data_IF_196536760835
#
_entry.id   IF_196536760835
#
_cell.length_a   1.000
_cell.length_b   1.000
_cell.length_c   1.000
_cell.angle_alpha   90.00
_cell.angle_beta   90.00
_cell.angle_gamma   90.00
#
_symmetry.space_group_name_H-M   'P 1'
#
loop_
_entity.id
_entity.type
_entity.pdbx_description
1 polymer ?
#
# COMPACT_ATOMS: atom_id res chain seq x y z
N UNK A 1 7.80 55.90 8.68
CA UNK A 1 7.84 54.02 9.19
C UNK A 1 6.90 53.71 9.91
N UNK A 2 6.32 53.31 8.87
CA UNK A 2 4.56 52.57 8.73
C UNK A 2 5.28 51.28 9.51
N UNK A 3 4.13 51.45 10.77
CA UNK A 3 4.46 49.90 10.99
C UNK A 3 2.79 49.21 11.17
N UNK A 4 3.07 48.39 10.20
CA UNK A 4 2.37 47.24 9.99
C UNK A 4 1.29 46.90 11.11
N UNK A 5 0.35 47.31 11.39
CA UNK A 5 -0.74 46.62 12.54
C UNK A 5 -0.98 45.37 11.90
N UNK A 6 -0.50 43.88 12.78
CA UNK A 6 -1.31 42.97 12.25
C UNK A 6 -2.85 42.72 12.14
N UNK A 7 -2.80 42.17 11.41
CA UNK A 7 -4.30 41.73 10.68
C UNK A 7 -4.77 40.67 11.67
N UNK A 8 -5.93 41.26 13.13
CA UNK A 8 -6.27 40.14 13.58
C UNK A 8 -7.60 39.62 13.15
N UNK A 9 -6.93 38.36 12.62
CA UNK A 9 -7.52 36.80 11.82
C UNK A 9 -9.47 37.47 12.78
N UNK A 10 -9.73 36.81 11.83
CA UNK A 10 -11.70 36.76 12.25
C UNK A 10 -11.61 35.84 13.00
N UNK A 11 -13.25 35.58 14.08
CA UNK A 11 -13.32 34.75 14.80
C UNK A 11 -13.66 33.50 14.07
N UNK A 12 -14.13 33.37 12.82
CA UNK A 12 -14.49 32.08 11.50
C UNK A 12 -12.72 31.44 11.78
N UNK A 13 -11.73 32.42 11.13
CA UNK A 13 -10.44 31.77 10.58
C UNK A 13 -10.14 31.24 11.78
N UNK A 14 -9.95 32.01 13.35
CA UNK A 14 -9.17 31.59 14.54
C UNK A 14 -9.59 30.68 14.51
N UNK A 15 -10.85 29.64 14.28
CA UNK A 15 -11.71 28.83 14.65
C UNK A 15 -10.94 27.47 13.54
N UNK A 16 -11.03 27.88 12.81
CA UNK A 16 -10.36 26.90 11.42
C UNK A 16 -9.16 26.72 11.39
N UNK A 17 -8.04 27.53 11.89
CA UNK A 17 -6.86 27.22 12.63
C UNK A 17 -6.38 26.79 13.32
N UNK A 18 -7.28 26.57 14.44
CA UNK A 18 -7.56 25.58 16.02
C UNK A 18 -7.62 24.32 15.69
N UNK A 19 -8.73 24.16 14.61
CA UNK A 19 -9.15 22.76 13.93
C UNK A 19 -8.65 22.19 13.20
N UNK A 20 -7.55 22.88 12.36
CA UNK A 20 -6.20 22.16 11.53
C UNK A 20 -5.19 22.06 12.28
N UNK A 21 -5.23 22.72 13.34
CA UNK A 21 -3.85 22.68 14.02
C UNK A 21 -3.85 20.96 14.92
N UNK A 22 -5.59 21.25 15.40
CA UNK A 22 -5.95 19.80 15.89
C UNK A 22 -6.17 18.63 15.26
N UNK A 23 -6.68 18.91 13.83
CA UNK A 23 -6.37 17.76 13.04
C UNK A 23 -5.26 16.60 12.39
N UNK A 24 -4.00 18.49 12.63
CA UNK A 24 -2.57 17.80 12.20
C UNK A 24 -2.00 17.00 13.85
N UNK A 25 -2.26 17.60 14.60
CA UNK A 25 -1.84 16.77 16.17
C UNK A 25 -2.62 15.22 16.20
N UNK A 26 -3.19 15.33 16.24
CA UNK A 26 -4.56 14.15 15.60
C UNK A 26 -3.66 12.93 14.75
N UNK A 27 -3.43 13.39 13.57
CA UNK A 27 -2.54 12.90 12.24
C UNK A 27 -1.61 12.39 12.89
N UNK A 28 -0.54 13.08 13.66
CA UNK A 28 0.79 13.15 14.38
C UNK A 28 0.35 12.26 15.13
N UNK A 29 -0.30 11.98 16.52
CA UNK A 29 -0.48 10.93 17.20
C UNK A 29 -1.02 9.65 17.03
N UNK A 30 -1.85 9.93 16.15
CA UNK A 30 -1.84 8.65 14.99
C UNK A 30 -0.92 7.82 14.79
N UNK A 31 0.61 8.36 14.65
CA UNK A 31 1.73 7.78 14.04
C UNK A 31 2.58 7.16 15.01
N UNK A 32 2.34 8.11 16.39
CA UNK A 32 3.25 8.17 17.10
C UNK A 32 3.38 7.01 18.13
N UNK A 33 1.58 7.56 18.88
CA UNK A 33 1.16 7.23 20.21
C UNK A 33 -0.62 6.84 19.43
N UNK A 34 -0.99 5.95 18.68
CA UNK A 34 -2.13 5.55 18.03
C UNK A 34 -3.33 5.03 19.13
N UNK A 35 -2.96 4.47 20.64
CA UNK A 35 -3.83 4.49 21.76
C UNK A 35 -4.42 5.63 22.51
N UNK A 36 -3.71 6.93 21.68
CA UNK A 36 -3.98 7.96 22.76
C UNK A 36 -5.19 8.93 22.24
N UNK A 37 -6.35 8.85 22.74
CA UNK A 37 -7.41 9.72 22.52
C UNK A 37 -7.51 10.43 21.18
N UNK A 38 -6.41 11.06 20.87
CA UNK A 38 -6.12 12.24 19.19
C UNK A 38 -5.73 11.17 18.73
N UNK A 39 -4.92 10.30 18.73
CA UNK A 39 -4.48 9.29 17.75
C UNK A 39 -6.02 8.63 17.57
N UNK A 40 -6.90 8.25 18.35
CA UNK A 40 -7.79 7.13 18.06
C UNK A 40 -8.82 7.99 17.10
N UNK A 41 -9.01 8.96 17.68
CA UNK A 41 -9.67 9.85 16.87
C UNK A 41 -9.53 10.20 14.77
N UNK A 42 -8.24 10.21 14.75
CA UNK A 42 -7.80 10.50 13.64
C UNK A 42 -8.05 9.18 12.51
N UNK A 43 -8.08 7.96 13.67
CA UNK A 43 -7.86 6.78 12.75
C UNK A 43 -9.47 6.63 12.46
N UNK A 44 -10.59 6.35 14.10
CA UNK A 44 -11.97 6.80 13.49
C UNK A 44 -12.25 7.47 12.52
N UNK A 45 -11.83 8.71 12.76
CA UNK A 45 -11.98 9.89 11.15
C UNK A 45 -11.60 9.10 10.27
N UNK A 46 -10.98 8.67 9.76
CA UNK A 46 -10.40 7.87 8.47
C UNK A 46 -11.33 6.73 8.11
N UNK A 47 -11.66 5.82 9.10
CA UNK A 47 -12.73 4.74 8.85
C UNK A 47 -13.94 5.09 8.38
N UNK A 48 -14.34 6.20 9.15
CA UNK A 48 -15.50 6.65 9.00
C UNK A 48 -15.69 7.47 7.51
N UNK A 49 -14.61 8.25 6.99
CA UNK A 49 -14.47 8.74 6.47
C UNK A 49 -14.55 7.69 4.57
N UNK A 50 -14.00 6.91 4.73
CA UNK A 50 -13.68 5.81 4.31
C UNK A 50 -15.04 4.93 3.35
N UNK A 51 -15.83 4.19 4.78
CA UNK A 51 -17.28 4.01 5.22
C UNK A 51 -18.29 4.52 4.31
N UNK A 52 -18.06 6.18 4.44
CA UNK A 52 -18.97 7.02 4.02
C UNK A 52 -18.82 6.93 1.85
N UNK A 53 -17.56 7.18 1.79
CA UNK A 53 -17.40 6.81 0.81
C UNK A 53 -17.38 5.86 -0.12
N UNK A 54 -17.42 4.38 0.41
CA UNK A 54 -18.16 3.38 0.24
C UNK A 54 -19.47 3.03 -0.34
N UNK A 55 -20.11 3.54 0.48
CA UNK A 55 -21.30 3.97 0.43
C UNK A 55 -21.98 4.86 -0.68
N UNK A 56 -20.76 6.31 -0.86
CA UNK A 56 -21.56 6.52 -2.18
C UNK A 56 -21.07 6.02 -3.48
N UNK A 57 -20.20 5.01 -3.47
CA UNK A 57 -19.52 4.60 -4.53
C UNK A 57 -20.81 3.23 -4.96
N UNK A 58 -21.68 2.59 -3.91
CA UNK A 58 -22.25 1.71 -4.21
C UNK A 58 -23.55 2.24 -4.40
N UNK A 59 -23.96 3.33 -4.04
CA UNK A 59 -25.09 4.07 -4.85
C UNK A 59 -25.17 4.84 -6.32
N UNK A 60 -23.58 4.92 -6.66
CA UNK A 60 -23.03 5.39 -7.53
C UNK A 60 -22.98 4.30 -8.98
N UNK A 61 -22.64 3.23 -8.30
CA UNK A 61 -22.26 1.30 -8.78
C UNK A 61 -24.34 1.23 -9.21
N UNK A 62 -25.02 1.28 -8.52
CA UNK A 62 -26.46 1.14 -8.77
C UNK A 62 -27.15 1.76 -9.47
N UNK A 63 -27.02 3.09 -9.65
CA UNK A 63 -27.33 4.20 -11.02
C UNK A 63 -26.85 4.34 -11.79
N UNK A 64 -25.34 3.33 -11.86
CA UNK A 64 -24.72 3.01 -13.18
C UNK A 64 -25.32 1.73 -14.12
N UNK A 65 -25.71 0.79 -12.59
CA UNK A 65 -26.77 -0.48 -13.28
C UNK A 65 -28.00 0.11 -13.78
N UNK A 66 -28.36 0.49 -13.24
CA UNK A 66 -29.77 1.50 -13.87
C UNK A 66 -30.10 1.70 -14.83
N UNK A 67 -29.26 2.88 -15.57
CA UNK A 67 -28.62 3.63 -16.60
C UNK A 67 -28.00 2.33 -17.51
N UNK A 68 -27.73 0.97 -17.33
CA UNK A 68 -27.25 0.67 -18.28
C UNK A 68 -28.55 -0.91 -18.78
N UNK A 69 -29.37 -0.47 -17.56
CA UNK A 69 -30.61 -1.76 -17.84
C UNK A 69 -31.70 -0.62 -18.71
N UNK A 70 -31.26 0.80 -19.13
CA UNK A 70 -32.26 1.58 -19.99
C UNK A 70 -31.51 1.94 -21.38
N UNK A 71 -30.33 2.12 -21.34
CA UNK A 71 -29.41 2.22 -22.62
C UNK A 71 -29.86 1.12 -23.92
N UNK A 72 -29.69 2.02 -25.02
CA UNK A 72 -30.21 0.99 -26.19
C UNK A 72 -29.34 0.83 -27.12
N UNK A 73 -28.25 1.80 -26.91
CA UNK A 73 -27.11 2.00 -27.81
C UNK A 73 -25.75 0.85 -27.22
N UNK A 74 -25.43 0.63 -28.04
CA UNK A 74 -24.37 -0.74 -27.46
C UNK A 74 -22.98 -0.46 -27.38
N UNK A 75 -22.61 0.54 -27.75
CA UNK A 75 -21.50 1.02 -27.24
C UNK A 75 -21.60 2.00 -26.52
N UNK A 76 -22.80 3.12 -26.02
CA UNK A 76 -23.09 3.50 -24.47
C UNK A 76 -22.79 1.97 -23.12
N UNK A 77 -23.37 1.13 -23.66
CA UNK A 77 -23.52 0.03 -22.89
C UNK A 77 -22.32 -0.51 -22.29
N UNK A 78 -21.22 -0.46 -23.49
CA UNK A 78 -19.96 -0.77 -23.14
C UNK A 78 -19.24 0.12 -22.32
N UNK A 79 -19.28 1.40 -22.45
CA UNK A 79 -18.80 2.19 -21.65
C UNK A 79 -19.38 2.28 -20.29
N UNK A 80 -20.61 2.23 -20.00
CA UNK A 80 -21.36 2.39 -18.62
C UNK A 80 -20.50 0.79 -17.95
N UNK A 81 -20.55 -0.27 -18.82
CA UNK A 81 -19.94 -1.56 -18.23
C UNK A 81 -18.37 -1.23 -18.13
N UNK A 82 -17.33 -0.60 -18.15
CA UNK A 82 -16.18 -0.28 -17.90
C UNK A 82 -16.64 0.65 -16.90
N UNK A 83 -16.96 1.65 -16.62
CA UNK A 83 -17.60 2.65 -15.78
C UNK A 83 -18.01 1.69 -14.41
N UNK A 84 -18.86 0.94 -14.66
CA UNK A 84 -18.92 -0.24 -13.19
C UNK A 84 -17.84 -0.82 -12.42
N UNK A 85 -17.08 -1.41 -13.85
CA UNK A 85 -15.63 -2.16 -13.37
C UNK A 85 -14.88 -1.58 -12.66
N UNK A 86 -14.93 -0.14 -12.82
CA UNK A 86 -14.09 0.80 -12.40
C UNK A 86 -14.79 1.24 -11.21
N UNK A 87 -15.74 1.77 -10.81
CA UNK A 87 -16.52 2.01 -9.31
C UNK A 87 -16.32 0.84 -8.84
N UNK A 88 -16.50 -1.04 -9.09
CA UNK A 88 -16.16 -1.80 -8.33
C UNK A 88 -15.27 -2.04 -7.64
N UNK A 89 -13.69 -1.95 -8.54
CA UNK A 89 -12.05 -1.71 -7.79
C UNK A 89 -12.38 -0.84 -6.99
N UNK A 90 -12.94 0.53 -6.96
CA UNK A 90 -12.65 1.71 -5.88
C UNK A 90 -13.86 1.39 -4.84
N UNK A 91 -14.99 0.27 -5.04
CA UNK A 91 -15.58 0.00 -3.63
C UNK A 91 -14.65 -0.94 -2.83
N UNK A 92 -14.03 -1.51 -3.44
CA UNK A 92 -12.84 -2.89 -3.04
C UNK A 92 -11.75 -1.61 -2.17
N UNK A 93 -11.19 -0.91 -3.10
CA UNK A 93 -10.23 -0.16 -2.50
C UNK A 93 -10.76 0.65 -1.07
N UNK A 94 -11.73 1.16 -0.92
CA UNK A 94 -12.83 2.01 -0.18
C UNK A 94 -12.63 1.12 1.26
N UNK A 95 -13.07 0.03 0.81
CA UNK A 95 -13.46 -0.94 1.84
C UNK A 95 -12.58 -1.54 2.73
N UNK A 96 -10.92 -1.89 2.22
CA UNK A 96 -9.95 -2.26 2.28
C UNK A 96 -9.75 -1.25 3.56
N UNK A 97 -9.48 -0.28 2.37
CA UNK A 97 -8.93 1.17 3.63
C UNK A 97 -9.87 1.25 5.10
N UNK A 98 -11.09 1.19 4.68
CA UNK A 98 -12.15 0.85 5.62
C UNK A 98 -11.70 -0.06 7.06
N UNK A 99 -11.21 -1.00 6.77
CA UNK A 99 -10.84 -2.28 7.10
C UNK A 99 -9.23 -2.23 8.09
N UNK A 100 -8.86 -1.28 7.09
CA UNK A 100 -7.26 -1.31 7.83
C UNK A 100 -7.20 -0.44 8.83
N UNK A 101 -8.12 0.86 9.00
CA UNK A 101 -8.24 1.67 9.77
C UNK A 101 -9.18 1.09 10.90
N UNK A 102 -9.86 -0.43 10.93
CA UNK A 102 -10.69 -0.63 11.81
C UNK A 102 -9.75 -1.54 12.80
N UNK A 103 -9.04 -2.54 11.59
CA UNK A 103 -8.02 -3.20 12.29
C UNK A 103 -6.70 -2.08 13.70
N UNK A 104 -6.47 -1.17 13.14
CA UNK A 104 -5.74 -0.56 13.73
C UNK A 104 -6.04 0.66 14.84
N UNK A 105 -7.45 0.15 14.85
CA UNK A 105 -8.56 0.62 16.30
C UNK A 105 -8.74 -0.61 17.04
N UNK A 106 -8.90 -1.95 16.75
CA UNK A 106 -9.05 -3.04 17.64
C UNK A 106 -7.75 -3.68 18.03
N UNK A 107 -6.68 -3.69 17.17
CA UNK A 107 -5.69 -3.97 17.81
C UNK A 107 -3.95 -3.78 18.17
N UNK A 108 -4.89 -2.56 19.10
CA UNK A 108 -3.67 -1.54 19.49
C UNK A 108 -2.80 -1.90 20.24
N UNK A 109 -2.92 -3.25 21.00
CA UNK A 109 -2.18 -3.79 21.91
C UNK A 109 -0.86 -4.21 21.17
N UNK A 110 -0.72 -4.39 20.16
CA UNK A 110 0.57 -4.71 19.43
C UNK A 110 1.37 -3.49 19.13
N UNK A 111 2.37 -3.20 19.86
CA UNK A 111 3.01 -1.74 19.65
C UNK A 111 3.70 -2.13 18.57
N UNK A 112 3.16 -1.24 17.47
CA UNK A 112 3.64 -0.69 16.76
C UNK A 112 4.73 -0.02 16.44
N UNK A 113 6.25 -0.17 15.95
CA UNK A 113 7.23 0.39 16.38
C UNK A 113 7.35 1.80 16.26
N UNK A 114 7.27 2.82 17.73
CA UNK A 114 7.03 3.61 17.89
C UNK A 114 7.94 4.82 16.99
N UNK A 115 8.91 4.23 16.59
CA UNK A 115 9.53 5.56 15.28
C UNK A 115 9.17 4.53 13.99
N UNK A 116 9.24 5.13 12.90
CA UNK A 116 9.13 4.60 11.30
C UNK A 116 10.45 4.54 11.88
N UNK A 117 10.91 3.43 10.27
CA UNK A 117 12.45 2.92 10.74
C UNK A 117 12.50 4.31 9.96
N UNK A 118 13.76 4.88 9.99
CA UNK A 118 14.58 5.74 9.16
C UNK A 118 14.97 4.77 7.71
N UNK A 119 14.60 5.69 6.42
CA UNK A 119 14.87 4.88 5.55
C UNK A 119 15.45 5.58 4.63
N UNK A 120 15.93 6.85 5.00
CA UNK A 120 17.42 7.51 4.36
C UNK A 120 18.31 6.89 4.55
N UNK A 121 19.14 6.07 4.97
CA UNK A 121 20.30 4.86 4.47
C UNK A 121 19.69 4.09 3.82
N UNK A 122 18.93 3.70 3.74
CA UNK A 122 17.90 2.97 2.40
C UNK A 122 17.90 3.51 1.41
N UNK A 123 17.48 4.61 1.27
CA UNK A 123 16.87 5.66 0.33
C UNK A 123 18.62 5.93 -0.37
N UNK A 124 19.58 6.47 0.30
CA UNK A 124 20.71 6.33 0.15
C UNK A 124 21.77 5.74 -0.40
N UNK A 125 21.91 4.68 0.16
CA UNK A 125 22.54 3.38 -0.55
C UNK A 125 22.13 3.23 -1.68
N UNK A 126 20.84 2.49 -2.22
CA UNK A 126 19.51 2.77 -3.36
C UNK A 126 20.73 4.00 -4.47
N UNK A 127 21.03 5.05 -4.20
CA UNK A 127 21.45 6.25 -4.74
C UNK A 127 22.98 5.81 -5.45
N UNK A 128 23.58 5.01 -4.53
CA UNK A 128 24.94 4.70 -5.07
C UNK A 128 25.19 4.26 -5.58
N UNK A 129 24.34 3.68 -6.84
CA UNK A 129 23.78 2.85 -7.46
C UNK A 129 24.63 1.41 -7.01
N UNK A 130 24.39 0.47 -7.13
CA UNK A 130 23.97 -1.11 -6.64
C UNK A 130 24.71 -2.17 -7.17
N UNK A 131 25.03 -2.13 -8.53
CA UNK A 131 25.78 -2.94 -9.06
C UNK A 131 27.14 -2.47 -9.63
N UNK A 132 27.90 -3.36 -9.96
CA UNK A 132 28.95 -3.58 -10.36
C UNK A 132 28.53 -3.71 -12.27
N UNK A 133 29.41 -2.96 -13.41
CA UNK A 133 29.12 -3.59 -14.59
C UNK A 133 28.90 -4.62 -15.27
N UNK A 134 29.82 -5.42 -14.44
CA UNK A 134 29.79 -7.09 -14.18
C UNK A 134 28.25 -7.37 -14.26
N UNK A 135 28.02 -6.49 -12.87
CA UNK A 135 26.96 -7.90 -12.06
C UNK A 135 25.61 -7.06 -13.16
N UNK A 136 25.37 -5.96 -13.47
CA UNK A 136 24.39 -5.69 -14.54
C UNK A 136 24.11 -6.54 -15.61
N UNK A 137 25.73 -6.66 -16.33
CA UNK A 137 25.57 -7.58 -17.21
C UNK A 137 25.21 -9.06 -16.91
N UNK A 138 25.65 -9.28 -15.98
CA UNK A 138 25.44 -11.11 -15.39
C UNK A 138 23.73 -10.62 -15.58
N UNK A 139 22.57 -9.57 -14.79
CA UNK A 139 22.13 -9.95 -14.66
C UNK A 139 20.70 -9.68 -16.30
N UNK A 140 21.29 -8.78 -16.95
CA UNK A 140 20.54 -8.59 -18.74
C UNK A 140 20.83 -10.12 -19.07
N UNK A 141 21.81 -10.72 -19.10
CA UNK A 141 21.83 -11.97 -19.40
C UNK A 141 20.65 -13.11 -18.89
N UNK A 142 20.46 -12.90 -17.41
CA UNK A 142 20.12 -14.02 -16.94
C UNK A 142 18.49 -12.95 -17.58
N UNK A 143 17.86 -12.36 -17.76
CA UNK A 143 16.78 -11.92 -18.60
C UNK A 143 16.60 -11.76 -19.97
N UNK A 144 17.94 -11.85 -20.17
CA UNK A 144 17.88 -12.39 -21.91
C UNK A 144 17.58 -13.76 -22.25
N UNK A 145 18.64 -14.49 -21.82
CA UNK A 145 19.01 -15.56 -21.93
C UNK A 145 17.80 -17.39 -21.14
N UNK A 146 17.52 -16.72 -20.02
CA UNK A 146 16.81 -17.73 -18.89
C UNK A 146 15.62 -17.80 -19.73
N UNK A 147 15.31 -19.60 -19.60
CA UNK A 147 13.84 -20.47 -19.81
C UNK A 147 13.32 -20.03 -18.54
N UNK A 148 12.33 -19.87 -18.56
CA UNK A 148 11.12 -20.21 -17.77
C UNK A 148 11.28 -21.50 -16.46
N UNK A 149 11.55 -22.40 -16.96
CA UNK A 149 12.17 -23.34 -16.05
C UNK A 149 13.50 -23.72 -15.33
N UNK A 150 14.47 -22.23 -16.17
CA UNK A 150 15.69 -22.94 -15.30
C UNK A 150 15.47 -22.22 -13.79
N UNK A 151 16.69 -23.17 -13.52
CA UNK A 151 16.67 -22.97 -11.72
C UNK A 151 17.79 -22.09 -12.00
N UNK A 152 18.01 -21.28 -10.66
CA UNK A 152 18.73 -19.72 -11.37
C UNK A 152 19.45 -19.88 -9.35
N UNK A 153 18.82 -20.19 -8.78
CA UNK A 153 19.14 -19.83 -7.52
C UNK A 153 17.90 -20.90 -6.65
N UNK A 154 18.38 -22.03 -5.26
CA UNK A 154 18.01 -22.72 -4.68
C UNK A 154 18.19 -22.18 -3.33
N UNK A 155 17.79 -22.09 -2.44
CA UNK A 155 17.37 -22.03 -0.93
C UNK A 155 16.20 -22.02 -0.38
N UNK A 156 16.51 -22.28 1.64
CA UNK A 156 15.55 -23.38 2.17
C UNK A 156 14.09 -23.87 1.76
N UNK A 157 14.54 -24.76 0.52
CA UNK A 157 13.59 -25.71 -0.16
C UNK A 157 12.71 -24.53 -1.45
N UNK A 158 13.28 -23.15 -1.32
CA UNK A 158 12.47 -22.46 -2.34
C UNK A 158 13.28 -22.38 -3.86
N UNK A 159 13.09 -22.96 -4.91
CA UNK A 159 13.54 -22.70 -5.76
C UNK A 159 13.13 -21.85 -6.59
N UNK A 160 14.29 -20.32 -7.32
CA UNK A 160 14.11 -19.36 -8.00
C UNK A 160 14.25 -19.75 -9.65
N UNK A 161 13.31 -19.71 -10.17
CA UNK A 161 13.49 -19.89 -11.66
C UNK A 161 13.50 -18.74 -12.57
N UNK A 162 13.84 -18.92 -14.05
CA UNK A 162 13.89 -17.79 -14.65
C UNK A 162 12.50 -17.38 -14.64
N UNK A 163 11.43 -17.86 -14.79
CA UNK A 163 10.37 -17.09 -14.77
C UNK A 163 9.87 -16.12 -13.18
N UNK A 164 10.29 -17.16 -12.48
CA UNK A 164 10.21 -15.95 -11.10
C UNK A 164 10.90 -15.13 -10.86
N UNK A 165 12.31 -14.37 -12.15
CA UNK A 165 12.91 -13.11 -11.68
C UNK A 165 12.40 -12.50 -12.98
N UNK A 166 12.06 -13.11 -14.13
CA UNK A 166 11.28 -11.94 -14.56
C UNK A 166 10.28 -11.00 -14.18
N UNK A 167 9.43 -11.35 -13.09
CA UNK A 167 8.60 -11.13 -12.18
C UNK A 167 9.25 -9.61 -11.75
N UNK A 168 10.86 -9.68 -11.14
CA UNK A 168 11.20 -8.26 -11.23
C UNK A 168 11.41 -7.15 -12.30
N UNK A 169 11.29 -7.67 -13.47
CA UNK A 169 11.84 -6.91 -14.67
C UNK A 169 10.67 -6.05 -15.08
N UNK A 170 10.80 -4.63 -15.14
CA UNK A 170 10.37 -3.90 -15.17
C UNK A 170 9.89 -3.22 -17.01
N UNK A 171 8.86 -4.02 -17.36
CA UNK A 171 8.87 -3.83 -19.22
C UNK A 171 7.60 -3.88 -19.76
N UNK A 172 7.30 -3.96 -21.04
CA UNK A 172 6.19 -3.50 -21.57
C UNK A 172 4.85 -4.48 -21.25
N UNK A 173 5.66 -6.09 -20.65
CA UNK A 173 4.71 -7.42 -20.27
C UNK A 173 4.85 -7.56 -18.80
N UNK A 174 5.87 -6.83 -18.23
CA UNK A 174 5.82 -7.32 -16.67
C UNK A 174 5.70 -5.57 -15.62
N UNK A 175 4.56 -5.32 -15.07
CA UNK A 175 4.54 -4.71 -14.67
C UNK A 175 5.58 -4.28 -13.19
N UNK A 176 6.36 -5.02 -12.71
CA UNK A 176 6.82 -5.54 -11.47
C UNK A 176 5.70 -5.98 -10.82
N UNK A 177 5.32 -6.97 -10.86
CA UNK A 177 4.02 -7.70 -9.56
C UNK A 177 5.15 -8.42 -9.19
N UNK A 178 5.71 -8.74 -8.25
CA UNK A 178 6.44 -10.24 -8.00
C UNK A 178 5.32 -10.94 -7.60
N UNK A 179 6.12 -12.33 -7.84
CA UNK A 179 5.59 -13.39 -7.45
C UNK A 179 5.68 -13.73 -5.91
N UNK A 180 4.80 -14.77 -5.18
CA UNK A 180 5.02 -15.56 -4.18
C UNK A 180 6.48 -16.52 -3.58
N UNK A 181 6.68 -16.82 -5.03
CA UNK A 181 7.95 -17.14 -4.98
C UNK A 181 8.87 -16.65 -4.49
N UNK A 182 9.35 -15.18 -5.25
CA UNK A 182 10.41 -13.91 -5.02
C UNK A 182 9.80 -13.66 -3.74
N UNK A 183 9.09 -13.42 -3.19
CA UNK A 183 8.65 -12.48 -2.23
C UNK A 183 9.31 -13.67 -0.66
N UNK A 184 9.18 -14.97 -0.88
CA UNK A 184 9.29 -16.04 0.32
C UNK A 184 10.37 -16.47 0.02
N UNK A 185 11.14 -16.29 -0.90
CA UNK A 185 12.51 -16.35 -0.80
C UNK A 185 13.47 -15.49 -0.01
N UNK A 186 12.76 -13.92 -0.59
CA UNK A 186 13.56 -12.83 0.04
C UNK A 186 13.38 -13.11 1.53
N UNK A 187 12.39 -12.93 2.26
CA UNK A 187 12.00 -13.24 3.22
C UNK A 187 12.78 -14.47 3.93
N UNK A 188 12.93 -15.47 3.36
CA UNK A 188 13.94 -16.84 4.08
C UNK A 188 15.55 -15.80 4.11
N UNK A 189 15.95 -15.06 3.00
CA UNK A 189 17.20 -14.66 3.05
C UNK A 189 17.24 -13.41 4.20
N UNK A 190 16.17 -12.94 4.22
CA UNK A 190 17.02 -11.78 5.80
C UNK A 190 16.02 -12.83 6.77
N UNK A 191 15.72 -13.31 6.81
CA UNK A 191 15.62 -14.63 8.73
C UNK A 191 16.93 -15.18 8.51
N UNK A 192 18.04 -15.81 7.19
CA UNK A 192 18.79 -16.00 7.03
C UNK A 192 20.34 -15.22 7.73
N UNK A 193 20.13 -13.85 6.87
CA UNK A 193 21.15 -12.98 7.45
C UNK A 193 21.26 -12.18 8.81
N UNK A 194 20.01 -12.31 9.30
CA UNK A 194 19.45 -11.66 10.75
C UNK A 194 20.43 -12.44 11.23
N UNK A 195 20.83 -11.38 12.35
CA UNK A 195 21.71 -12.10 13.59
C UNK A 195 20.36 -12.51 14.80
N UNK A 196 19.47 -11.64 14.86
CA UNK A 196 18.23 -12.31 15.28
C UNK A 196 17.19 -13.84 15.23
N UNK A 197 18.05 -14.61 16.29
CA UNK A 197 17.34 -15.78 16.30
C UNK A 197 15.55 -15.77 16.28
N UNK A 198 14.79 -14.46 17.19
CA UNK A 198 13.61 -14.37 17.03
C UNK A 198 12.60 -14.04 15.81
N UNK A 199 13.28 -13.80 14.43
CA UNK A 199 12.42 -13.63 13.53
C UNK A 199 12.39 -14.81 12.77
N UNK A 200 10.82 -14.58 12.41
CA UNK A 200 10.89 -16.32 11.89
C UNK A 200 9.61 -15.62 10.56
N UNK A 201 9.75 -15.86 9.22
CA UNK A 201 9.17 -15.78 8.11
C UNK A 201 8.33 -16.53 7.60
N UNK A 202 6.86 -16.51 7.37
CA UNK A 202 6.05 -17.13 7.09
C UNK A 202 5.50 -17.61 5.72
N UNK A 203 5.47 -18.12 4.96
CA UNK A 203 5.60 -18.54 3.71
C UNK A 203 3.78 -17.55 3.24
N UNK A 204 4.10 -17.20 2.05
CA UNK A 204 2.81 -16.24 1.43
C UNK A 204 1.43 -16.99 1.69
N UNK A 205 1.29 -18.02 1.45
CA UNK A 205 0.37 -18.80 1.25
C UNK A 205 -0.46 -19.11 3.08
N UNK A 206 0.22 -18.32 3.65
CA UNK A 206 0.27 -19.17 5.47
C UNK A 206 -1.22 -18.71 5.77
N UNK A 207 -1.07 -17.10 5.65
CA UNK A 207 -2.27 -16.28 6.11
C UNK A 207 -3.41 -16.25 5.15
N UNK A 208 -3.25 -17.05 4.51
CA UNK A 208 -4.65 -17.22 3.37
C UNK A 208 -5.37 -18.82 4.16
N UNK A 209 -4.71 -19.66 4.57
CA UNK A 209 -4.93 -21.03 5.03
C UNK A 209 -5.51 -20.40 6.45
N UNK A 210 -4.88 -19.33 7.28
CA UNK A 210 -5.72 -19.11 8.29
C UNK A 210 -6.90 -18.59 8.59
N UNK A 211 -7.50 -18.10 7.46
CA UNK A 211 -8.50 -17.30 7.12
C UNK A 211 -9.88 -17.83 6.49
N UNK A 212 -9.83 -19.17 5.82
CA UNK A 212 -10.37 -20.17 4.92
C UNK A 212 -11.05 -20.89 5.73
#
# INVERSE_FOLDING_TARGET
MDQEKPTQLSRAEKRKQKKKQRDANSKTQAKTNPENKDGQRYINKQQRYHEKREDKLNNEKTSLKRKLNWENNQQEKEDIREEIKLVEANIIFENNQAKRFKAYANDASLTYPGKAPDLQPIIQKLREGNLTKEQEEHLENIWQYSTPNDILAEESSISITGHDLKTLQFDKENIGWLNDNIIDFYMQLIVKQTTNNKIFAFPSIFHRTLTE
#
